data_IF_278454250239
#
_entry.id   IF_278454250239
#
_cell.length_a   1.000
_cell.length_b   1.000
_cell.length_c   1.000
_cell.angle_alpha   90.00
_cell.angle_beta   90.00
_cell.angle_gamma   90.00
#
_symmetry.space_group_name_H-M   'P 1'
#
loop_
_entity.id
_entity.type
_entity.pdbx_description
1 polymer ?
#
# COMPACT_ATOMS: atom_id res chain seq x y z
N UNK A 1 -4.80 -2.20 13.17
CA UNK A 1 -4.70 -2.44 11.98
C UNK A 1 -4.97 -4.43 11.95
N UNK A 2 -4.36 -4.75 12.17
CA UNK A 2 -4.54 -5.94 12.00
C UNK A 2 -5.65 -6.83 12.88
N UNK A 3 -6.00 -6.62 14.30
CA UNK A 3 -7.31 -6.88 14.71
C UNK A 3 -8.32 -6.99 14.01
N UNK A 4 -8.74 -5.52 13.36
CA UNK A 4 -9.20 -5.18 12.20
C UNK A 4 -9.65 -5.73 10.99
N UNK A 5 -8.82 -6.23 10.50
CA UNK A 5 -7.87 -7.41 9.41
C UNK A 5 -8.57 -8.74 9.51
N UNK A 6 -8.27 -9.42 10.97
CA UNK A 6 -9.00 -10.19 11.10
C UNK A 6 -9.99 -10.49 11.63
N UNK A 7 -10.97 -9.24 12.23
CA UNK A 7 -12.29 -9.00 12.35
C UNK A 7 -12.99 -9.62 10.87
N UNK A 8 -12.84 -8.51 9.82
CA UNK A 8 -13.31 -8.37 8.67
C UNK A 8 -13.35 -9.67 8.24
N UNK A 9 -11.97 -10.58 7.75
CA UNK A 9 -11.96 -12.28 7.54
C UNK A 9 -12.92 -12.66 7.86
N UNK A 10 -12.74 -12.89 9.69
CA UNK A 10 -13.88 -13.71 10.53
C UNK A 10 -15.35 -14.32 10.04
N UNK A 11 -15.55 -13.26 8.92
CA UNK A 11 -16.76 -13.98 8.51
C UNK A 11 -17.08 -14.44 7.41
N UNK A 12 -15.59 -14.67 6.47
CA UNK A 12 -15.05 -15.86 5.68
C UNK A 12 -14.60 -16.89 5.99
N UNK A 13 -13.65 -16.83 7.19
CA UNK A 13 -13.89 -18.07 7.87
C UNK A 13 -15.00 -19.12 8.16
N UNK A 14 -15.82 -18.23 9.00
CA UNK A 14 -16.79 -18.89 9.73
C UNK A 14 -17.52 -19.35 8.53
N UNK A 15 -18.29 -19.13 7.60
CA UNK A 15 -18.61 -20.01 6.36
C UNK A 15 -18.05 -21.04 5.87
N UNK A 16 -16.55 -20.52 5.73
CA UNK A 16 -16.06 -21.92 5.10
C UNK A 16 -15.77 -22.94 6.45
N UNK A 17 -16.15 -22.66 7.59
CA UNK A 17 -15.61 -23.77 9.01
C UNK A 17 -17.36 -24.24 8.95
N UNK A 18 -18.16 -23.43 8.61
CA UNK A 18 -19.90 -24.20 8.41
C UNK A 18 -19.75 -25.24 7.25
N UNK A 19 -18.92 -24.95 6.23
CA UNK A 19 -18.97 -26.13 5.29
C UNK A 19 -18.38 -27.28 5.76
N UNK A 20 -17.19 -27.12 6.05
CA UNK A 20 -16.52 -28.02 6.69
C UNK A 20 -17.19 -29.18 7.53
N UNK A 21 -17.74 -28.20 8.32
CA UNK A 21 -18.53 -29.00 9.63
C UNK A 21 -19.83 -29.92 8.99
N UNK A 22 -20.06 -29.11 7.62
CA UNK A 22 -21.44 -30.27 6.91
C UNK A 22 -20.64 -31.57 6.35
N UNK A 23 -19.59 -31.59 5.68
CA UNK A 23 -18.66 -32.24 5.15
C UNK A 23 -18.35 -33.43 6.41
N UNK A 24 -18.13 -33.22 7.48
CA UNK A 24 -17.79 -33.74 8.62
C UNK A 24 -19.05 -34.67 9.11
N UNK A 25 -20.18 -34.16 9.29
CA UNK A 25 -21.57 -34.43 9.62
C UNK A 25 -21.80 -35.47 8.56
N UNK A 26 -21.72 -35.23 7.03
CA UNK A 26 -22.07 -35.89 6.24
C UNK A 26 -21.17 -37.39 6.44
N UNK A 27 -19.84 -37.22 6.84
CA UNK A 27 -18.59 -38.72 6.70
C UNK A 27 -19.00 -39.54 8.01
N UNK A 28 -19.29 -39.02 9.34
CA UNK A 28 -19.20 -39.20 10.09
C UNK A 28 -20.96 -40.41 10.33
N UNK A 29 -22.10 -39.72 9.79
CA UNK A 29 -23.12 -40.41 9.53
C UNK A 29 -23.04 -41.69 8.35
N UNK A 30 -22.28 -41.59 7.64
CA UNK A 30 -22.22 -42.58 6.64
C UNK A 30 -21.14 -43.40 7.66
N UNK A 31 -20.22 -43.07 8.13
CA UNK A 31 -19.38 -43.83 9.51
C UNK A 31 -20.50 -45.00 10.05
N UNK A 32 -21.20 -44.47 10.57
CA UNK A 32 -21.74 -44.44 11.68
C UNK A 32 -23.24 -45.65 11.19
N UNK A 33 -23.70 -45.12 9.64
CA UNK A 33 -24.64 -46.22 9.03
C UNK A 33 -23.32 -47.42 9.01
N UNK A 34 -22.54 -47.52 7.71
CA UNK A 34 -21.51 -48.55 7.62
C UNK A 34 -21.70 -49.69 8.85
N UNK A 35 -20.87 -49.14 9.87
CA UNK A 35 -20.45 -49.74 11.49
C UNK A 35 -21.29 -50.25 12.03
N UNK A 36 -22.58 -49.92 12.24
CA UNK A 36 -23.65 -50.17 12.52
C UNK A 36 -23.95 -51.57 12.90
N UNK A 37 -24.08 -52.63 11.56
CA UNK A 37 -23.76 -54.26 11.27
C UNK A 37 -22.97 -54.72 12.26
N UNK A 38 -21.51 -54.42 12.45
CA UNK A 38 -20.23 -54.64 13.14
C UNK A 38 -20.45 -54.64 14.50
N UNK A 39 -20.99 -53.71 15.45
CA UNK A 39 -21.89 -53.41 16.39
C UNK A 39 -22.90 -53.90 17.17
N UNK A 40 -23.73 -54.70 16.13
CA UNK A 40 -24.97 -55.37 16.21
C UNK A 40 -24.50 -56.98 15.99
N UNK A 41 -23.76 -57.19 15.23
CA UNK A 41 -23.28 -58.52 14.73
C UNK A 41 -22.44 -59.35 16.09
N UNK A 42 -23.01 -60.84 16.60
CA UNK A 42 -22.21 -61.53 17.97
C UNK A 42 -21.31 -62.08 17.55
N UNK A 43 -21.15 -62.55 15.84
CA UNK A 43 -19.71 -63.14 15.39
C UNK A 43 -18.52 -62.30 15.69
N UNK A 44 -18.28 -60.78 16.03
CA UNK A 44 -17.35 -59.94 15.91
C UNK A 44 -17.22 -60.25 17.76
N UNK A 45 -15.64 -59.86 17.81
CA UNK A 45 -14.93 -60.02 19.24
C UNK A 45 -15.95 -58.60 20.07
N UNK A 46 -16.50 -59.07 20.87
CA UNK A 46 -16.74 -58.11 22.22
C UNK A 46 -15.91 -56.99 21.90
N UNK A 47 -14.80 -56.76 22.26
CA UNK A 47 -13.33 -56.00 22.41
C UNK A 47 -13.81 -54.56 21.17
N UNK A 48 -13.68 -55.71 20.01
CA UNK A 48 -13.93 -54.83 18.77
C UNK A 48 -15.42 -53.89 18.99
N UNK A 49 -16.56 -54.38 19.07
CA UNK A 49 -17.72 -54.40 18.86
C UNK A 49 -18.16 -52.91 20.10
N UNK A 50 -17.21 -53.21 21.18
CA UNK A 50 -17.08 -52.16 22.33
C UNK A 50 -16.38 -50.97 21.64
N UNK A 51 -15.36 -51.17 21.35
CA UNK A 51 -14.87 -49.83 20.47
C UNK A 51 -15.67 -49.22 19.39
N UNK A 52 -15.71 -49.82 18.85
CA UNK A 52 -16.83 -49.10 17.49
C UNK A 52 -17.70 -48.45 17.69
N UNK A 53 -18.19 -49.28 18.91
CA UNK A 53 -19.93 -48.29 19.75
C UNK A 53 -19.47 -46.78 20.30
N UNK A 54 -18.14 -47.50 20.69
CA UNK A 54 -17.76 -45.94 21.42
C UNK A 54 -17.30 -44.81 20.88
N UNK A 55 -16.46 -44.84 19.58
CA UNK A 55 -16.02 -44.15 18.52
C UNK A 55 -16.80 -43.77 17.39
N UNK A 56 -17.94 -44.80 17.05
CA UNK A 56 -18.95 -44.78 15.42
C UNK A 56 -20.11 -45.10 16.14
N UNK A 57 -20.51 -45.55 17.49
CA UNK A 57 -22.18 -46.15 17.78
C UNK A 57 -23.24 -44.64 17.54
N UNK A 58 -22.93 -43.86 17.60
CA UNK A 58 -23.87 -42.41 17.68
C UNK A 58 -23.27 -41.77 16.47
N UNK A 59 -24.37 -40.86 16.15
CA UNK A 59 -23.86 -39.61 15.05
C UNK A 59 -23.04 -38.30 16.22
N UNK A 60 -23.35 -38.19 17.07
CA UNK A 60 -22.59 -37.79 18.04
C UNK A 60 -20.84 -37.58 18.18
N UNK A 61 -20.62 -38.95 18.72
CA UNK A 61 -19.67 -40.17 18.66
C UNK A 61 -18.52 -40.00 17.32
N UNK A 62 -19.50 -40.20 16.35
CA UNK A 62 -19.00 -40.70 14.94
C UNK A 62 -18.10 -39.33 14.58
N UNK A 63 -19.51 -37.73 14.81
CA UNK A 63 -18.88 -36.26 14.61
C UNK A 63 -17.44 -36.06 15.38
N UNK A 64 -17.78 -36.35 16.53
CA UNK A 64 -16.11 -36.01 17.74
C UNK A 64 -14.90 -36.62 16.94
N UNK A 65 -15.10 -38.20 16.68
CA UNK A 65 -13.89 -38.77 15.97
C UNK A 65 -13.64 -38.67 14.80
N UNK A 66 -14.23 -37.78 14.09
CA UNK A 66 -14.24 -37.26 12.49
C UNK A 66 -13.76 -35.93 12.70
N UNK A 67 -13.54 -35.71 13.77
CA UNK A 67 -13.23 -33.89 13.99
C UNK A 67 -11.99 -34.15 14.59
N UNK A 68 -11.95 -35.24 15.23
CA UNK A 68 -10.39 -35.87 15.86
C UNK A 68 -9.43 -36.36 14.39
N UNK A 69 -10.03 -36.76 13.85
CA UNK A 69 -9.12 -37.33 12.32
C UNK A 69 -9.06 -36.02 11.41
N UNK A 70 -9.53 -35.17 11.10
CA UNK A 70 -9.50 -33.89 11.11
C UNK A 70 -8.88 -32.88 10.97
N UNK A 71 -8.41 -32.73 12.19
CA UNK A 71 -7.78 -31.83 12.83
C UNK A 71 -6.52 -32.10 13.59
N UNK A 72 -6.24 -33.41 13.94
CA UNK A 72 -5.32 -33.98 15.04
C UNK A 72 -3.91 -34.53 14.35
N UNK A 73 -4.60 -35.06 12.90
CA UNK A 73 -3.39 -35.80 12.03
C UNK A 73 -3.76 -37.45 12.91
N UNK A 74 -4.49 -37.47 13.84
CA UNK A 74 -4.50 -39.25 14.48
C UNK A 74 -5.40 -40.25 13.73
N UNK A 75 -5.64 -40.07 12.65
CA UNK A 75 -6.29 -40.75 11.67
C UNK A 75 -6.10 -42.11 11.75
N UNK A 76 -4.85 -42.45 11.52
CA UNK A 76 -4.55 -43.96 11.55
C UNK A 76 -5.16 -44.93 13.11
N UNK A 77 -4.93 -44.01 14.01
CA UNK A 77 -5.68 -44.78 15.51
C UNK A 77 -7.05 -45.05 15.07
N UNK A 78 -7.67 -44.42 14.47
CA UNK A 78 -8.95 -44.34 14.29
C UNK A 78 -9.87 -44.90 13.14
N UNK A 79 -7.91 -45.55 12.33
CA UNK A 79 -9.08 -46.29 10.34
C UNK A 79 -7.88 -47.74 11.05
N UNK A 80 -7.08 -47.97 11.53
CA UNK A 80 -6.49 -49.07 11.50
C UNK A 80 -7.15 -50.32 12.23
N UNK A 81 -7.48 -49.67 13.68
CA UNK A 81 -8.66 -51.17 14.12
C UNK A 81 -9.58 -51.44 13.32
N UNK A 82 -10.28 -50.25 12.28
CA UNK A 82 -11.37 -51.18 11.60
C UNK A 82 -10.67 -51.75 10.28
N UNK A 83 -9.72 -51.32 9.97
CA UNK A 83 -8.84 -52.04 8.69
C UNK A 83 -8.72 -53.54 8.82
N UNK A 84 -7.89 -53.33 10.14
CA UNK A 84 -7.42 -54.97 10.38
C UNK A 84 -8.25 -55.91 11.30
N UNK A 85 -9.56 -55.60 12.08
CA UNK A 85 -10.33 -55.94 12.46
C UNK A 85 -11.80 -56.32 11.99
N UNK A 86 -12.05 -55.08 10.81
CA UNK A 86 -13.42 -55.86 10.49
C UNK A 86 -13.30 -55.80 8.89
N UNK A 87 -12.88 -54.91 8.22
CA UNK A 87 -12.43 -55.22 6.62
C UNK A 87 -11.50 -53.76 6.31
N UNK A 88 -10.74 -54.19 5.24
CA UNK A 88 -9.96 -53.95 4.27
C UNK A 88 -10.40 -52.33 3.55
N UNK A 89 -11.92 -52.72 3.20
CA UNK A 89 -12.40 -51.71 2.62
C UNK A 89 -12.37 -50.12 2.83
N UNK A 90 -12.56 -50.27 4.63
CA UNK A 90 -12.57 -49.01 5.09
C UNK A 90 -11.32 -48.38 5.57
N UNK A 91 -10.27 -48.93 4.75
CA UNK A 91 -8.94 -48.32 4.01
C UNK A 91 -9.19 -47.15 3.41
N UNK A 92 -10.06 -47.59 2.08
CA UNK A 92 -10.10 -46.74 1.19
C UNK A 92 -11.30 -45.75 1.50
N UNK A 93 -12.05 -45.99 2.41
CA UNK A 93 -12.74 -45.31 2.70
C UNK A 93 -12.15 -43.68 3.77
N UNK A 94 -11.07 -44.47 4.27
CA UNK A 94 -10.61 -43.35 4.99
C UNK A 94 -9.15 -42.51 4.18
N UNK A 95 -8.73 -43.80 3.36
CA UNK A 95 -8.23 -42.50 2.48
C UNK A 95 -8.93 -41.18 1.49
N UNK A 96 -9.92 -41.92 1.13
CA UNK A 96 -10.62 -40.83 0.19
C UNK A 96 -11.08 -39.55 1.05
N UNK A 97 -11.30 -39.79 2.33
CA UNK A 97 -11.73 -38.62 3.29
C UNK A 97 -10.68 -37.58 3.85
N UNK A 98 -9.26 -38.25 3.77
CA UNK A 98 -8.16 -37.61 4.02
C UNK A 98 -7.78 -36.72 2.75
N UNK A 99 -7.68 -37.59 1.51
CA UNK A 99 -7.29 -36.89 0.52
C UNK A 99 -7.76 -35.85 0.39
N UNK A 100 -9.64 -36.01 0.78
CA UNK A 100 -10.57 -34.96 0.11
C UNK A 100 -10.62 -34.03 0.81
N UNK A 101 -10.87 -34.01 2.26
CA UNK A 101 -10.98 -33.07 3.40
C UNK A 101 -9.90 -32.46 3.86
N UNK A 102 -9.09 -33.63 4.72
CA UNK A 102 -7.81 -33.02 5.17
C UNK A 102 -6.31 -32.22 4.36
N UNK A 103 -6.53 -32.81 2.76
CA UNK A 103 -5.51 -32.21 2.16
C UNK A 103 -5.83 -30.87 0.90
N UNK A 104 -7.46 -31.54 0.51
CA UNK A 104 -7.88 -30.34 -0.61
C UNK A 104 -9.03 -29.53 0.46
N UNK A 105 -9.92 -29.35 1.74
CA UNK A 105 -10.59 -28.43 1.87
C UNK A 105 -10.03 -27.58 2.87
N UNK A 106 -8.80 -28.25 3.99
CA UNK A 106 -8.50 -27.54 4.69
C UNK A 106 -7.77 -26.49 3.97
N UNK A 107 -6.53 -27.07 2.90
CA UNK A 107 -5.96 -25.99 2.14
C UNK A 107 -6.18 -24.88 1.38
N UNK A 108 -7.58 -25.14 0.92
CA UNK A 108 -8.63 -24.71 0.11
C UNK A 108 -9.19 -23.02 1.13
N UNK A 109 -9.62 -23.65 2.64
CA UNK A 109 -9.56 -22.50 3.83
C UNK A 109 -8.95 -21.97 3.71
N UNK A 110 -7.96 -22.15 4.06
CA UNK A 110 -6.61 -21.27 4.43
C UNK A 110 -6.25 -20.85 3.39
N UNK A 111 -6.09 -20.96 2.06
CA UNK A 111 -5.75 -20.21 1.15
C UNK A 111 -7.15 -18.93 0.94
N UNK A 112 -8.16 -19.08 0.99
CA UNK A 112 -9.07 -18.00 1.06
C UNK A 112 -8.57 -17.19 2.25
N UNK A 113 -8.69 -17.74 3.17
CA UNK A 113 -8.47 -16.86 4.53
C UNK A 113 -7.03 -15.76 4.22
N UNK A 114 -6.20 -16.58 3.80
CA UNK A 114 -4.81 -16.03 3.20
C UNK A 114 -5.00 -15.07 2.38
N UNK A 115 -5.72 -15.24 1.35
CA UNK A 115 -6.30 -14.18 -0.33
C UNK A 115 -7.34 -12.98 0.82
N UNK A 116 -8.13 -13.12 1.71
CA UNK A 116 -8.88 -12.00 2.03
C UNK A 116 -8.03 -11.44 2.72
N UNK A 117 -7.46 -11.37 3.43
CA UNK A 117 -6.43 -10.99 4.71
C UNK A 117 -5.39 -10.25 3.66
N UNK A 118 -5.09 -10.67 2.54
CA UNK A 118 -3.83 -9.77 1.50
C UNK A 118 -4.45 -8.73 0.92
N UNK A 119 -5.61 -9.02 0.37
CA UNK A 119 -6.38 -8.08 -0.21
C UNK A 119 -6.96 -6.73 0.49
N UNK A 120 -7.56 -7.25 1.97
CA UNK A 120 -7.57 -6.40 2.57
C UNK A 120 -6.42 -5.51 2.91
N UNK A 121 -5.03 -5.76 3.45
CA UNK A 121 -4.29 -5.07 3.13
C UNK A 121 -3.74 -4.12 2.29
N UNK A 122 -4.00 -4.85 1.17
CA UNK A 122 -3.63 -4.16 -0.42
C UNK A 122 -4.56 -3.15 -0.46
N UNK A 123 -5.62 -3.23 -0.43
CA UNK A 123 -6.92 -1.79 -0.46
C UNK A 123 -6.36 -0.56 0.52
N UNK A 124 -5.78 -1.29 1.87
CA UNK A 124 -5.63 -0.23 2.61
C UNK A 124 -4.76 0.64 2.02
N UNK A 125 -3.81 0.05 0.76
CA UNK A 125 -2.87 1.16 0.39
C UNK A 125 -3.49 1.76 -0.58
N UNK A 126 -4.09 1.27 -1.62
CA UNK A 126 -4.92 1.81 -2.62
C UNK A 126 -5.82 2.77 -2.25
N UNK A 127 -6.75 2.70 -0.80
CA UNK A 127 -7.46 3.08 -0.37
C UNK A 127 -6.87 4.91 0.01
N UNK A 128 -5.39 4.49 0.54
CA UNK A 128 -4.87 5.80 1.03
C UNK A 128 -4.29 6.69 0.20
N UNK A 129 -4.33 6.50 -1.41
CA UNK A 129 -4.13 6.16 -2.48
C UNK A 129 -5.31 7.87 -3.16
N UNK A 130 -6.52 6.62 -2.75
CA UNK A 130 -7.66 7.41 -3.51
C UNK A 130 -7.82 8.33 -2.40
N UNK A 131 -7.82 8.59 -1.24
CA UNK A 131 -7.94 9.93 -0.31
C UNK A 131 -7.11 10.84 -0.74
N UNK A 132 -5.82 10.34 -0.39
CA UNK A 132 -5.14 11.74 -1.02
C UNK A 132 -5.14 12.15 -2.51
N UNK A 133 -5.65 11.69 -3.58
CA UNK A 133 -5.97 11.62 -4.47
C UNK A 133 -7.04 13.18 -4.57
N UNK A 134 -8.47 12.55 -3.81
CA UNK A 134 -9.39 13.29 -3.70
C UNK A 134 -9.16 14.61 -3.08
N UNK A 135 -8.29 14.29 -1.84
CA UNK A 135 -7.88 15.62 -1.09
C UNK A 135 -7.43 16.70 -1.97
N UNK A 136 -6.47 16.04 -2.88
CA UNK A 136 -5.89 17.27 -3.80
C UNK A 136 -6.93 17.56 -4.81
N UNK A 137 -7.58 16.70 -5.52
CA UNK A 137 -9.00 16.95 -6.64
C UNK A 137 -9.69 17.93 -5.46
N UNK A 138 -9.87 17.86 -4.42
CA UNK A 138 -11.11 19.03 -3.92
C UNK A 138 -10.21 20.52 -4.12
N UNK A 139 -9.43 19.91 -3.52
CA UNK A 139 -8.33 21.11 -3.06
C UNK A 139 -8.12 22.34 -4.23
N UNK A 140 -7.37 21.42 -5.10
CA UNK A 140 -7.53 22.13 -6.76
C UNK A 140 -8.82 22.98 -7.23
N UNK A 141 -10.35 22.30 -6.50
CA UNK A 141 -11.14 22.47 -7.32
C UNK A 141 -11.62 23.99 -6.66
N UNK A 142 -11.31 24.31 -5.39
CA UNK A 142 -11.79 25.18 -4.41
C UNK A 142 -10.41 26.82 -4.85
N UNK A 143 -9.12 26.19 -5.01
CA UNK A 143 -8.82 27.11 -5.91
C UNK A 143 -8.86 27.94 -7.11
N UNK A 144 -9.76 26.80 -7.91
CA UNK A 144 -10.31 27.48 -8.91
C UNK A 144 -11.37 28.48 -9.03
N UNK A 145 -12.48 27.88 -7.99
CA UNK A 145 -13.24 28.94 -7.41
C UNK A 145 -13.15 30.06 -6.65
N UNK A 146 -11.87 30.22 -6.09
CA UNK A 146 -11.14 31.30 -5.88
C UNK A 146 -10.40 32.10 -6.68
N UNK A 147 -10.18 31.67 -7.65
CA UNK A 147 -9.54 32.23 -9.11
C UNK A 147 -10.79 33.39 -9.67
N UNK A 148 -11.62 32.10 -9.55
CA UNK A 148 -12.69 32.95 -10.22
C UNK A 148 -13.66 33.65 -9.86
N UNK A 149 -13.44 33.84 -8.73
CA UNK A 149 -13.87 35.20 -7.67
C UNK A 149 -12.86 36.69 -7.14
N UNK A 150 -11.59 36.17 -8.02
CA UNK A 150 -10.81 37.49 -8.23
C UNK A 150 -10.89 37.95 -9.05
N UNK A 151 -10.75 37.12 -10.14
CA UNK A 151 -11.18 38.05 -11.55
C UNK A 151 -12.32 38.35 -12.24
N UNK A 152 -11.89 39.66 -11.21
CA UNK A 152 -13.71 40.51 -11.62
C UNK A 152 -13.70 41.20 -12.85
N UNK A 153 -12.56 41.32 -14.08
CA UNK A 153 -12.43 41.37 -15.14
C UNK A 153 -13.19 40.55 -16.17
N UNK A 154 -12.96 39.47 -15.58
CA UNK A 154 -13.56 38.25 -16.38
C UNK A 154 -12.38 37.94 -17.27
N UNK A 155 -11.48 38.67 -17.56
CA UNK A 155 -10.23 38.07 -18.49
C UNK A 155 -9.39 36.90 -18.56
N UNK A 156 -9.55 36.09 -17.70
CA UNK A 156 -9.17 35.02 -17.32
C UNK A 156 -7.53 35.16 -16.51
N UNK A 157 -7.20 36.17 -16.02
CA UNK A 157 -6.05 36.75 -15.79
C UNK A 157 -6.32 37.29 -14.51
N UNK A 158 -5.24 37.31 -13.57
CA UNK A 158 -5.03 37.86 -12.05
C UNK A 158 -4.21 39.23 -12.37
N UNK A 159 -4.46 40.17 -12.09
CA UNK A 159 -3.69 41.52 -11.39
C UNK A 159 -3.08 41.77 -10.34
N UNK A 160 -2.49 42.92 -10.18
CA UNK A 160 -1.57 42.62 -8.46
C UNK A 160 -2.65 43.03 -7.68
N UNK A 161 -3.63 44.47 -7.98
CA UNK A 161 -4.59 44.46 -8.03
C UNK A 161 -5.61 43.85 -7.21
N UNK A 162 -6.44 43.01 -8.13
CA UNK A 162 -7.25 41.70 -7.78
C UNK A 162 -6.80 40.64 -6.82
N UNK A 163 -5.86 40.17 -7.45
CA UNK A 163 -4.81 39.28 -5.80
C UNK A 163 -4.97 40.02 -4.51
N UNK A 164 -4.63 41.14 -4.57
CA UNK A 164 -4.52 42.05 -2.99
C UNK A 164 -5.91 42.32 -2.67
N UNK A 165 -6.89 42.72 -3.49
CA UNK A 165 -8.52 42.60 -3.09
C UNK A 165 -8.81 41.42 -2.69
N UNK A 166 -8.48 40.55 -2.98
CA UNK A 166 -9.38 39.25 -2.76
C UNK A 166 -9.00 38.92 -1.48
N UNK A 167 -7.23 38.74 -1.19
CA UNK A 167 -6.77 38.30 -0.26
C UNK A 167 -7.33 39.74 0.94
N UNK A 168 -7.79 40.41 0.63
CA UNK A 168 -7.72 41.16 2.01
C UNK A 168 -9.47 40.82 2.43
N UNK A 169 -9.86 39.73 1.84
CA UNK A 169 -11.41 39.35 2.14
C UNK A 169 -11.05 38.38 4.02
N UNK A 170 -11.25 38.69 5.00
CA UNK A 170 -11.03 37.62 6.11
C UNK A 170 -11.19 36.63 5.79
N UNK A 171 -12.48 36.21 4.96
CA UNK A 171 -12.74 34.55 4.83
C UNK A 171 -11.22 34.19 4.00
N UNK A 172 -11.07 34.47 3.22
CA UNK A 172 -9.95 34.20 2.46
C UNK A 172 -8.28 33.90 2.82
N UNK A 173 -8.00 35.03 3.61
CA UNK A 173 -7.08 34.64 5.04
C UNK A 173 -7.30 33.92 5.61
N UNK A 174 -8.20 33.36 6.08
CA UNK A 174 -8.33 32.38 7.41
C UNK A 174 -7.80 31.11 6.58
N UNK A 175 -8.54 30.98 4.86
CA UNK A 175 -8.63 29.80 4.19
C UNK A 175 -7.08 29.59 3.89
N UNK A 176 -6.70 30.86 3.57
CA UNK A 176 -5.03 30.52 2.87
C UNK A 176 -4.37 30.12 4.27
N UNK A 177 -4.27 30.65 5.62
CA UNK A 177 -3.95 29.88 6.91
C UNK A 177 -4.19 28.34 7.15
N UNK A 178 -5.41 28.22 6.70
CA UNK A 178 -5.35 26.95 7.06
C UNK A 178 -4.69 25.94 5.86
N UNK A 179 -4.88 26.66 4.82
CA UNK A 179 -3.76 26.23 3.88
C UNK A 179 -2.01 25.67 4.02
N UNK A 180 -1.24 26.49 5.33
CA UNK A 180 -0.27 26.90 5.65
C UNK A 180 0.65 27.67 4.94
N UNK A 181 -0.36 29.00 4.25
CA UNK A 181 0.38 30.26 3.52
C UNK A 181 0.27 31.18 4.71
N UNK A 182 0.82 31.49 5.21
CA UNK A 182 0.85 32.67 6.31
C UNK A 182 1.39 33.52 5.25
N UNK A 183 0.56 34.14 4.28
CA UNK A 183 0.46 35.57 3.46
C UNK A 183 0.48 37.07 4.18
N UNK A 184 1.38 36.80 5.25
CA UNK A 184 1.67 38.43 5.54
C UNK A 184 2.00 39.69 4.66
N UNK A 185 2.39 38.82 3.05
CA UNK A 185 2.93 39.88 2.11
C UNK A 185 2.11 39.42 1.12
N UNK A 186 0.91 40.06 0.35
CA UNK A 186 0.15 39.70 -0.92
C UNK A 186 0.99 40.34 -1.84
N UNK A 187 2.54 40.98 -2.12
CA UNK A 187 2.87 41.53 -2.85
C UNK A 187 3.99 40.55 -2.85
N UNK A 188 4.51 39.95 -2.22
CA UNK A 188 5.43 38.61 -2.29
C UNK A 188 4.87 37.18 -2.75
N UNK A 189 3.29 37.36 -2.38
CA UNK A 189 2.87 36.02 -3.22
C UNK A 189 2.40 36.22 -4.64
N UNK A 190 2.08 37.51 -5.06
CA UNK A 190 2.06 37.72 -6.51
C UNK A 190 3.08 37.31 -7.32
N UNK A 191 4.43 38.08 -6.79
CA UNK A 191 5.66 37.67 -7.52
C UNK A 191 6.29 36.48 -7.45
N UNK A 192 5.95 35.50 -6.54
CA UNK A 192 6.48 33.93 -6.18
C UNK A 192 5.48 33.56 -7.71
N UNK A 193 4.28 33.59 -7.85
CA UNK A 193 3.44 33.03 -8.96
C UNK A 193 3.48 33.25 -9.87
N UNK A 194 3.82 34.76 -10.40
CA UNK A 194 3.68 35.34 -11.76
C UNK A 194 5.30 35.05 -12.27
N UNK A 195 5.35 34.24 -13.44
CA UNK A 195 6.51 34.00 -14.70
C UNK A 195 7.11 35.13 -15.37
N UNK A 196 6.85 36.78 -14.89
CA UNK A 196 7.16 37.24 -15.16
C UNK A 196 6.63 38.70 -16.31
N UNK A 197 5.31 38.08 -16.20
CA UNK A 197 4.45 38.55 -17.19
C UNK A 197 3.92 39.95 -16.53
N UNK A 198 3.68 39.86 -15.71
CA UNK A 198 2.55 40.91 -14.59
C UNK A 198 1.21 40.50 -14.72
N UNK A 199 1.37 39.65 -14.68
CA UNK A 199 -0.58 38.91 -14.63
C UNK A 199 -0.36 37.34 -14.30
N UNK A 200 -1.43 36.75 -13.62
CA UNK A 200 -1.45 35.43 -13.37
C UNK A 200 -2.52 34.74 -14.18
N UNK A 201 -2.26 33.68 -14.80
CA UNK A 201 -3.11 32.83 -15.32
C UNK A 201 -3.88 31.61 -14.31
N UNK A 202 -4.91 31.13 -14.73
CA UNK A 202 -5.49 30.34 -13.80
C UNK A 202 -4.31 28.97 -13.51
N UNK A 203 -4.01 28.54 -14.21
CA UNK A 203 -2.77 27.51 -14.41
C UNK A 203 -1.47 28.08 -13.55
N UNK A 204 -1.17 28.84 -13.41
CA UNK A 204 0.13 29.53 -12.68
C UNK A 204 -0.47 29.84 -11.26
N UNK A 205 -1.80 29.72 -11.15
CA UNK A 205 -2.59 30.21 -9.96
C UNK A 205 -2.62 29.24 -9.16
N UNK A 206 -3.13 27.73 -9.72
CA UNK A 206 -3.29 26.92 -9.13
C UNK A 206 -2.14 25.62 -8.59
N UNK A 207 -1.37 25.62 -9.46
CA UNK A 207 0.23 25.33 -9.96
C UNK A 207 1.05 25.91 -8.66
N UNK A 208 1.33 27.12 -8.77
CA UNK A 208 1.75 27.86 -7.72
C UNK A 208 1.89 27.65 -6.65
N UNK A 209 0.51 27.86 -5.85
CA UNK A 209 -0.40 27.44 -4.58
C UNK A 209 0.15 25.86 -4.35
N UNK A 210 -0.26 25.57 -5.33
CA UNK A 210 0.30 23.74 -4.85
C UNK A 210 1.42 23.34 -4.66
N UNK A 211 2.66 24.46 -5.76
CA UNK A 211 4.23 24.51 -4.74
C UNK A 211 4.24 24.49 -3.48
N UNK A 212 4.15 26.22 -3.10
CA UNK A 212 4.25 26.81 -1.84
C UNK A 212 3.36 25.67 -1.03
N UNK A 213 2.21 25.21 -1.08
CA UNK A 213 1.67 24.26 0.10
C UNK A 213 2.49 23.19 0.41
N UNK A 214 3.54 22.72 -0.58
CA UNK A 214 4.15 21.50 -0.83
C UNK A 214 5.33 21.35 -0.03
N UNK A 215 5.74 20.86 1.17
CA UNK A 215 7.58 20.95 1.31
C UNK A 215 8.06 20.34 0.06
N UNK A 216 8.97 20.94 0.07
CA UNK A 216 10.20 20.67 -1.28
C UNK A 216 10.34 19.85 -1.53
N UNK A 217 9.58 19.45 -2.85
CA UNK A 217 9.70 17.60 -3.21
C UNK A 217 11.48 17.41 -3.01
N UNK A 218 11.95 16.10 -2.78
CA UNK A 218 12.92 15.30 -2.80
C UNK A 218 13.80 15.67 -3.93
N UNK A 219 12.42 16.02 -5.08
CA UNK A 219 13.28 16.40 -6.68
C UNK A 219 13.72 17.95 -6.49
N UNK A 220 13.26 18.82 -6.20
CA UNK A 220 13.04 20.31 -6.08
C UNK A 220 14.61 20.42 -5.69
N UNK A 221 14.89 19.46 -4.47
CA UNK A 221 16.31 20.03 -4.12
C UNK A 221 17.38 19.24 -4.95
N UNK A 222 16.98 17.81 -5.35
CA UNK A 222 17.71 17.59 -6.18
C UNK A 222 18.20 18.42 -7.55
N UNK A 223 17.39 19.00 -8.30
CA UNK A 223 17.31 19.91 -9.37
C UNK A 223 18.45 21.47 -8.80
N UNK A 224 18.19 21.80 -8.03
CA UNK A 224 18.71 22.51 -6.54
C UNK A 224 20.11 22.27 -6.80
N UNK A 225 20.55 20.95 -6.48
CA UNK A 225 21.88 20.70 -6.31
C UNK A 225 22.18 20.23 -7.46
N UNK A 226 21.76 19.65 -8.32
CA UNK A 226 22.12 19.61 -9.83
C UNK A 226 22.56 20.86 -10.70
N UNK A 227 21.68 22.24 -10.30
CA UNK A 227 22.11 23.56 -10.90
C UNK A 227 23.49 24.11 -9.82
N UNK A 228 23.70 24.13 -8.87
CA UNK A 228 24.68 24.33 -7.61
C UNK A 228 25.85 23.71 -8.55
N UNK A 229 25.69 22.11 -8.65
CA UNK A 229 26.86 21.85 -9.71
C UNK A 229 27.19 22.43 -10.52
N UNK A 230 26.68 22.33 -11.47
CA UNK A 230 27.16 23.34 -12.98
C UNK A 230 27.43 24.64 -12.66
N UNK A 231 26.72 25.05 -11.51
CA UNK A 231 27.25 26.87 -11.52
C UNK A 231 28.86 26.38 -10.72
N UNK A 232 28.75 25.62 -10.29
CA UNK A 232 30.46 25.25 -9.42
C UNK A 232 31.43 24.52 -10.45
N UNK A 233 31.16 24.14 -11.74
CA UNK A 233 32.02 23.66 -13.27
C UNK A 233 32.24 24.87 -13.52
N UNK A 234 31.03 26.25 -13.60
CA UNK A 234 31.31 27.02 -14.58
C UNK A 234 32.40 27.79 -13.92
N UNK A 235 32.30 28.03 -12.37
CA UNK A 235 33.18 28.50 -11.71
C UNK A 235 34.75 28.30 -11.64
N UNK A 236 34.63 26.92 -11.64
CA UNK A 236 35.79 25.96 -11.78
C UNK A 236 36.61 26.06 -13.06
N UNK A 237 35.94 26.71 -14.41
CA UNK A 237 36.28 26.41 -15.55
C UNK A 237 36.99 28.05 -15.46
N UNK A 238 35.83 29.46 -15.18
CA UNK A 238 36.62 30.33 -15.20
C UNK A 238 37.85 31.19 -14.30
N UNK A 239 38.06 29.76 -12.81
CA UNK A 239 39.08 30.11 -12.12
C UNK A 239 40.53 30.00 -12.80
N UNK A 240 40.19 28.87 -13.82
CA UNK A 240 41.43 28.01 -14.54
C UNK A 240 41.44 29.13 -15.84
N UNK A 241 40.76 29.69 -16.68
CA UNK A 241 41.13 30.69 -17.46
C UNK A 241 41.70 31.96 -17.02
N UNK A 242 41.18 32.40 -15.94
CA UNK A 242 41.65 33.41 -15.26
C UNK A 242 43.33 33.26 -14.87
N UNK A 243 43.59 31.99 -14.52
CA UNK A 243 44.89 31.37 -14.13
C UNK A 243 45.78 31.67 -15.18
N UNK A 244 45.67 31.20 -16.38
CA UNK A 244 46.10 31.31 -17.96
C UNK A 244 46.23 32.76 -17.87
N UNK A 245 45.15 33.43 -18.27
CA UNK A 245 45.26 34.72 -18.52
C UNK A 245 46.56 36.10 -17.71
N UNK A 246 46.74 35.20 -16.46
CA UNK A 246 47.37 35.82 -15.36
C UNK A 246 48.87 35.45 -15.93
N UNK A 247 48.93 34.22 -16.09
CA UNK A 247 50.53 34.03 -16.48
C UNK A 247 51.17 34.56 -17.98
N UNK A 248 50.07 34.67 -18.77
CA UNK A 248 50.21 35.26 -20.03
C UNK A 248 50.42 36.37 -20.04
N UNK A 249 50.06 37.47 -18.79
CA UNK A 249 50.38 38.70 -18.98
C UNK A 249 51.70 39.12 -18.19
N UNK A 250 52.06 37.97 -16.80
CA UNK A 250 53.13 37.63 -16.29
C UNK A 250 54.30 37.49 -17.13
N UNK A 251 54.24 36.77 -18.41
CA UNK A 251 55.37 36.65 -19.35
C UNK A 251 55.21 37.82 -19.91
N UNK A 252 54.67 38.41 -20.92
CA UNK A 252 53.71 39.44 -21.53
C UNK A 252 54.59 40.65 -20.96
N UNK A 253 54.30 40.63 -19.76
CA UNK A 253 54.82 41.86 -19.07
C UNK A 253 56.64 41.30 -18.52
N UNK A 254 57.04 40.76 -18.29
CA UNK A 254 58.67 40.28 -18.19
C UNK A 254 59.23 40.20 -19.86
N UNK A 255 58.82 39.81 -20.81
CA UNK A 255 59.16 40.32 -21.92
C UNK A 255 59.16 42.08 -22.28
N UNK A 256 58.45 42.38 -22.03
CA UNK A 256 58.24 44.32 -21.97
C UNK A 256 59.53 44.56 -21.30
N UNK A 257 59.68 44.36 -20.28
CA UNK A 257 60.87 44.70 -19.41
C UNK A 257 62.28 44.03 -19.78
N UNK A 258 62.21 43.29 -19.93
CA UNK A 258 63.53 42.85 -20.97
C UNK A 258 64.00 43.70 -22.42
N UNK A 259 63.25 44.33 -23.01
CA UNK A 259 62.90 44.50 -24.05
C UNK A 259 63.41 45.83 -23.88
N UNK A 260 63.43 46.83 -22.72
CA UNK A 260 63.62 48.11 -22.55
C UNK A 260 65.16 48.89 -22.40
N UNK A 261 65.94 47.79 -22.65
CA UNK A 261 67.39 48.04 -22.21
C UNK A 261 68.56 48.06 -22.83
N UNK A 262 67.73 48.24 -24.16
CA UNK A 262 68.74 48.20 -25.37
C UNK A 262 68.37 49.49 -26.34
N UNK A 263 68.63 50.30 -26.38
CA UNK A 263 69.13 51.64 -27.21
C UNK A 263 69.38 53.54 -26.60
N UNK A 264 70.36 53.22 -25.77
CA UNK A 264 70.66 54.52 -25.81
C UNK A 264 72.66 54.32 -25.58
N UNK A 265 73.39 54.74 -26.74
CA UNK A 265 74.42 54.37 -26.92
C UNK A 265 74.75 54.66 -28.21
#
# INVERSE_FOLDING_TARGET
VLLNTIAMSFMSLVWSMLILFIFMMMFSLLLCQMLQPVVLDPSHEQSTRDWVFNYYGTSSRALYTVFEVTFSGCWPNYARPLVERVSVLYAVVFVVYIATVVFAMIRIISALFLKDTLQTAANDADMIIYEKTKEIKSFMSRLSELFEQADTTGDGYLTKEELRSIMSYPKVKVWMSVIGLDVTETSSLFDMLDNGSGMITHDEFVQGIMRLKGAPRSQDSIVMMKDMNLIRRQLEAMQDGMSVLSQAFEEWRGKKAAGGGGGAG
#
